data_IF_336923835236
#
_entry.id   IF_336923835236
#
_cell.length_a   1.000
_cell.length_b   1.000
_cell.length_c   1.000
_cell.angle_alpha   90.00
_cell.angle_beta   90.00
_cell.angle_gamma   90.00
#
_symmetry.space_group_name_H-M   'P 1'
#
loop_
_entity.id
_entity.type
_entity.pdbx_description
1 polymer ?
#
# COMPACT_ATOMS: atom_id res chain seq x y z
N UNK A 1 -0.80 5.94 -47.78
CA UNK A 1 0.09 5.18 -47.02
C UNK A 1 0.43 6.32 -45.61
N UNK A 2 0.02 5.53 -44.70
CA UNK A 2 -0.39 6.15 -43.11
C UNK A 2 1.17 6.10 -42.57
N UNK A 3 1.88 7.50 -42.85
CA UNK A 3 3.17 7.36 -41.98
C UNK A 3 3.23 7.17 -40.45
N UNK A 4 2.46 7.66 -40.11
CA UNK A 4 2.06 7.40 -38.51
C UNK A 4 1.82 6.07 -37.83
N UNK A 5 1.48 5.43 -38.65
CA UNK A 5 1.45 3.94 -38.52
C UNK A 5 2.96 2.65 -38.37
N UNK A 6 3.71 3.58 -39.44
CA UNK A 6 4.81 2.92 -39.57
C UNK A 6 5.86 3.62 -38.92
N UNK A 7 5.78 4.67 -37.99
CA UNK A 7 6.48 5.75 -37.02
C UNK A 7 6.19 4.94 -35.42
N UNK A 8 4.62 4.46 -35.43
CA UNK A 8 4.65 4.24 -34.31
C UNK A 8 4.85 2.53 -34.15
N UNK A 9 4.79 1.89 -35.50
CA UNK A 9 5.17 0.67 -35.39
C UNK A 9 7.24 0.35 -35.08
N UNK A 10 7.84 1.36 -35.53
CA UNK A 10 9.29 1.44 -35.22
C UNK A 10 9.42 1.92 -33.40
N UNK A 11 8.93 2.58 -33.02
CA UNK A 11 8.78 3.20 -31.44
C UNK A 11 8.29 1.83 -31.00
N UNK A 12 7.06 1.12 -31.25
CA UNK A 12 7.23 0.13 -30.55
C UNK A 12 8.55 -1.48 -30.61
N UNK A 13 9.17 -1.31 -31.47
CA UNK A 13 10.29 -1.56 -31.52
C UNK A 13 11.25 -1.78 -31.14
N UNK A 14 11.35 -0.73 -30.45
CA UNK A 14 12.41 -0.16 -29.67
C UNK A 14 12.19 -0.08 -28.21
N UNK A 15 11.02 -0.21 -27.93
CA UNK A 15 11.00 -0.34 -26.18
C UNK A 15 10.82 -1.92 -26.22
N UNK A 16 10.04 -2.56 -27.53
CA UNK A 16 10.80 -4.25 -27.03
C UNK A 16 12.48 -4.41 -26.75
N UNK A 17 12.64 -3.85 -27.81
CA UNK A 17 14.37 -4.54 -27.26
C UNK A 17 14.84 -3.03 -26.48
N UNK A 18 14.59 -2.41 -26.10
CA UNK A 18 15.26 -1.81 -24.45
C UNK A 18 14.55 -2.32 -23.64
N UNK A 19 13.44 -3.07 -23.24
CA UNK A 19 13.17 -4.12 -22.67
C UNK A 19 14.17 -5.33 -22.33
N UNK A 20 13.87 -6.00 -23.26
CA UNK A 20 15.06 -7.40 -23.53
C UNK A 20 16.53 -6.95 -22.93
N UNK A 21 17.22 -5.80 -23.58
CA UNK A 21 17.80 -5.41 -23.25
C UNK A 21 18.43 -5.03 -21.37
N UNK A 22 17.66 -4.65 -21.09
CA UNK A 22 17.57 -4.07 -19.31
C UNK A 22 17.25 -5.23 -18.95
N UNK A 23 16.27 -6.58 -19.22
CA UNK A 23 16.52 -7.33 -18.21
C UNK A 23 17.57 -8.24 -18.73
N UNK A 24 18.39 -8.62 -19.92
CA UNK A 24 19.24 -9.65 -19.69
C UNK A 24 20.56 -8.79 -18.72
N UNK A 25 21.01 -7.21 -19.14
CA UNK A 25 21.51 -6.52 -17.85
C UNK A 25 21.30 -6.55 -16.72
N UNK A 26 20.02 -6.26 -16.39
CA UNK A 26 19.47 -7.00 -14.62
C UNK A 26 20.03 -8.53 -14.52
N UNK A 27 19.88 -9.40 -15.35
CA UNK A 27 19.95 -10.59 -15.04
C UNK A 27 21.66 -11.19 -14.48
N UNK A 28 22.26 -10.93 -15.28
CA UNK A 28 23.73 -10.83 -15.61
C UNK A 28 24.50 -9.82 -14.52
N UNK A 29 23.70 -8.78 -14.36
CA UNK A 29 24.18 -7.75 -13.61
C UNK A 29 24.01 -7.61 -12.24
N UNK A 30 22.87 -8.37 -11.37
CA UNK A 30 22.52 -8.71 -10.30
C UNK A 30 23.77 -9.36 -9.19
N UNK A 31 24.80 -10.06 -9.75
CA UNK A 31 25.81 -10.43 -8.84
C UNK A 31 27.11 -9.41 -9.43
N UNK A 32 27.72 -8.36 -9.94
CA UNK A 32 28.78 -7.98 -10.61
C UNK A 32 28.63 -6.29 -10.49
N UNK A 33 27.36 -5.75 -10.68
CA UNK A 33 27.16 -4.14 -10.23
C UNK A 33 26.11 -3.89 -10.09
N UNK A 34 25.75 -2.23 -9.51
CA UNK A 34 24.51 -1.62 -9.08
C UNK A 34 23.74 -1.88 -10.05
N UNK A 35 22.65 -2.51 -10.72
CA UNK A 35 21.41 -2.35 -11.29
C UNK A 35 20.32 -1.68 -11.08
N UNK A 36 20.11 -1.05 -10.19
CA UNK A 36 19.25 0.05 -9.66
C UNK A 36 19.31 0.62 -10.63
N UNK A 37 19.95 1.39 -11.62
CA UNK A 37 19.51 2.70 -12.76
C UNK A 37 18.82 1.47 -13.94
N UNK A 38 18.89 0.59 -14.00
CA UNK A 38 18.69 -0.44 -15.14
C UNK A 38 16.86 -0.78 -14.44
N UNK A 39 17.06 -1.24 -13.52
CA UNK A 39 15.40 -1.85 -12.67
C UNK A 39 14.17 -0.64 -12.86
N UNK A 40 15.33 1.02 -12.56
CA UNK A 40 14.38 1.95 -12.84
C UNK A 40 13.75 2.42 -14.07
N UNK A 41 14.74 2.13 -15.03
CA UNK A 41 14.54 2.34 -16.53
C UNK A 41 13.41 1.23 -16.86
N UNK A 42 13.43 0.06 -16.50
CA UNK A 42 12.52 -1.04 -16.99
C UNK A 42 11.09 -0.59 -16.68
N UNK A 43 11.19 -0.41 -15.14
CA UNK A 43 9.72 0.17 -14.43
C UNK A 43 9.32 0.97 -15.38
N UNK A 44 10.18 2.39 -15.70
CA UNK A 44 9.79 3.23 -16.16
C UNK A 44 8.66 2.47 -17.66
N UNK A 45 9.84 1.94 -18.78
CA UNK A 45 9.33 1.23 -20.11
C UNK A 45 8.19 0.97 -19.26
N UNK A 46 8.01 -0.13 -18.98
CA UNK A 46 6.95 -1.50 -18.43
C UNK A 46 5.50 -0.36 -17.60
N UNK A 47 5.53 0.87 -16.74
CA UNK A 47 4.53 1.21 -16.97
C UNK A 47 3.79 2.57 -17.64
N UNK A 48 5.19 3.09 -18.35
CA UNK A 48 4.52 3.77 -19.43
C UNK A 48 4.07 2.96 -20.85
N UNK A 49 4.53 2.15 -20.93
CA UNK A 49 4.28 1.09 -22.61
C UNK A 49 3.36 0.36 -22.20
N UNK A 50 3.97 -1.34 -21.36
CA UNK A 50 2.65 -2.39 -20.93
C UNK A 50 1.60 -2.13 -21.18
N UNK A 51 0.91 -1.41 -20.79
CA UNK A 51 -0.60 -1.39 -21.25
C UNK A 51 -0.70 -1.15 -22.67
N UNK A 52 -0.10 -0.72 -23.72
CA UNK A 52 -0.45 -0.38 -25.03
C UNK A 52 -0.07 -1.61 -25.81
N UNK A 53 0.39 -2.41 -25.58
CA UNK A 53 0.89 -2.95 -26.56
C UNK A 53 1.33 -4.66 -26.08
N UNK A 54 0.65 -5.84 -27.16
CA UNK A 54 0.46 -7.27 -26.52
C UNK A 54 2.13 -7.05 -26.19
N UNK A 55 2.77 -6.91 -27.50
CA UNK A 55 4.13 -7.57 -27.40
C UNK A 55 5.40 -7.34 -26.63
N UNK A 56 4.75 -6.05 -26.11
CA UNK A 56 5.28 -5.66 -24.55
C UNK A 56 5.24 -5.79 -23.39
N UNK A 57 3.53 -6.54 -23.53
CA UNK A 57 3.69 -7.09 -22.28
C UNK A 57 3.72 -8.56 -21.62
N UNK A 58 4.01 -8.91 -23.01
CA UNK A 58 4.93 -10.92 -22.87
C UNK A 58 5.95 -10.64 -23.03
N UNK A 59 6.63 -9.50 -23.56
CA UNK A 59 8.25 -9.66 -22.99
C UNK A 59 8.43 -9.31 -21.96
N UNK A 60 7.89 -8.33 -21.12
CA UNK A 60 7.95 -8.08 -19.63
C UNK A 60 7.54 -9.62 -19.02
N UNK A 61 6.59 -10.30 -19.08
CA UNK A 61 6.27 -11.71 -18.70
C UNK A 61 7.30 -12.32 -18.54
N UNK A 62 8.44 -12.47 -19.86
CA UNK A 62 9.06 -13.71 -20.35
C UNK A 62 10.56 -12.75 -19.03
N UNK A 63 10.25 -11.35 -19.25
CA UNK A 63 11.43 -10.94 -18.33
C UNK A 63 11.16 -11.40 -16.86
N UNK A 64 10.18 -10.83 -16.16
CA UNK A 64 9.54 -10.94 -14.95
C UNK A 64 10.19 -12.34 -14.49
N UNK A 65 9.84 -13.32 -15.48
CA UNK A 65 10.27 -15.12 -15.20
C UNK A 65 11.56 -15.09 -14.93
N UNK A 66 12.04 -13.67 -15.63
CA UNK A 66 13.95 -14.64 -15.89
C UNK A 66 14.51 -13.92 -14.69
N UNK A 67 14.25 -12.75 -14.05
CA UNK A 67 15.14 -12.20 -13.53
C UNK A 67 14.77 -12.79 -11.52
N UNK A 68 16.18 -13.25 -10.92
CA UNK A 68 15.99 -13.06 -9.82
C UNK A 68 14.58 -12.54 -8.94
N UNK A 69 14.43 -12.85 -7.67
CA UNK A 69 13.37 -12.51 -7.02
C UNK A 69 13.73 -10.97 -6.53
N UNK A 70 15.10 -11.52 -5.50
CA UNK A 70 15.57 -11.01 -4.21
C UNK A 70 16.25 -9.20 -5.43
N UNK A 71 16.27 -8.93 -6.55
CA UNK A 71 16.30 -8.00 -7.35
C UNK A 71 15.07 -6.77 -7.35
N UNK A 72 13.84 -7.45 -6.73
CA UNK A 72 12.61 -6.64 -6.55
C UNK A 72 12.94 -6.07 -5.48
N UNK A 73 13.72 -6.16 -4.55
CA UNK A 73 12.88 -6.22 -3.14
C UNK A 73 13.58 -4.74 -2.38
N UNK A 74 14.47 -3.56 -3.22
CA UNK A 74 14.63 -2.71 -3.09
C UNK A 74 13.84 -1.95 -3.85
N UNK A 75 12.48 -2.08 -5.04
CA UNK A 75 11.86 -1.68 -5.87
C UNK A 75 10.22 -2.22 -5.30
N UNK A 76 10.20 -2.56 -4.24
CA UNK A 76 8.93 -2.84 -3.48
C UNK A 76 8.02 -1.60 -3.17
N UNK A 77 8.72 -0.34 -2.80
CA UNK A 77 7.39 0.92 -2.81
C UNK A 77 7.04 1.68 -4.01
N UNK A 78 7.78 1.29 -5.19
CA UNK A 78 7.81 1.41 -6.68
C UNK A 78 6.48 0.71 -7.07
N UNK A 79 6.69 -0.60 -6.86
CA UNK A 79 5.71 -1.77 -7.42
C UNK A 79 4.44 -1.24 -6.80
N UNK A 80 4.33 -1.51 -5.05
CA UNK A 80 3.25 -0.86 -4.66
C UNK A 80 2.76 0.60 -5.19
N UNK A 81 2.94 1.29 -5.16
CA UNK A 81 2.86 2.71 -5.59
C UNK A 81 1.92 2.77 -7.00
N UNK A 82 2.17 1.69 -7.91
CA UNK A 82 1.59 1.26 -9.00
C UNK A 82 0.55 0.00 -9.66
N UNK A 83 -0.34 -0.37 -7.97
CA UNK A 83 -1.04 -1.32 -7.54
C UNK A 83 -2.67 -0.77 -8.28
N UNK A 84 -2.70 0.32 -8.24
CA UNK A 84 -3.84 0.65 -9.17
C UNK A 84 -4.05 1.02 -10.49
N UNK A 85 -2.90 0.59 -10.75
CA UNK A 85 -3.02 0.96 -12.46
C UNK A 85 -3.68 -0.24 -12.83
N UNK A 86 -4.86 -0.03 -14.00
CA UNK A 86 -5.86 -0.84 -14.57
C UNK A 86 -5.19 -2.12 -15.86
N UNK A 87 -3.72 -1.42 -16.41
CA UNK A 87 -3.57 -1.79 -17.61
C UNK A 87 -2.00 -2.94 -17.56
N UNK A 88 -1.58 -3.15 -16.08
CA UNK A 88 -0.53 -3.94 -15.89
C UNK A 88 -0.59 -4.74 -14.44
N UNK A 89 -2.19 -4.37 -13.97
CA UNK A 89 -2.14 -5.14 -12.84
C UNK A 89 -1.75 -6.77 -12.92
N UNK A 90 -2.15 -7.55 -13.69
CA UNK A 90 -2.10 -8.90 -13.52
C UNK A 90 -0.59 -9.19 -13.04
N UNK A 91 0.47 -8.59 -14.26
CA UNK A 91 1.78 -8.94 -14.34
C UNK A 91 2.25 -8.76 -12.81
N UNK A 92 1.91 -7.31 -12.54
CA UNK A 92 2.17 -6.67 -10.81
C UNK A 92 1.70 -7.53 -9.68
N UNK A 93 0.50 -7.58 -9.62
CA UNK A 93 0.16 -8.57 -8.75
C UNK A 93 0.98 -10.13 -8.51
N UNK A 94 0.78 -10.38 -9.98
CA UNK A 94 1.54 -11.93 -9.80
C UNK A 94 2.77 -11.57 -9.36
N UNK A 95 3.76 -10.93 -9.69
CA UNK A 95 5.35 -10.63 -9.19
C UNK A 95 4.99 -10.11 -7.34
N UNK A 96 4.17 -9.22 -6.75
CA UNK A 96 4.17 -9.15 -5.67
C UNK A 96 3.41 -10.24 -5.07
N UNK A 97 2.99 -11.27 -5.57
CA UNK A 97 3.04 -12.58 -4.77
C UNK A 97 4.30 -13.53 -4.88
N UNK A 98 4.64 -13.38 -5.82
CA UNK A 98 5.96 -14.49 -5.58
C UNK A 98 7.06 -13.83 -5.06
N UNK A 99 7.26 -12.13 -4.77
CA UNK A 99 7.49 -11.67 -3.51
C UNK A 99 7.04 -11.83 -2.67
N UNK A 100 5.89 -12.15 -2.10
CA UNK A 100 5.51 -12.49 -0.78
C UNK A 100 5.63 -13.85 -0.45
N UNK A 101 5.56 -14.70 -1.96
CA UNK A 101 5.79 -16.18 -1.04
C UNK A 101 7.50 -16.84 -1.15
N UNK A 102 8.41 -15.58 -1.43
CA UNK A 102 9.91 -16.00 -1.31
C UNK A 102 10.41 -15.43 0.06
N UNK A 103 9.76 -13.82 -0.03
CA UNK A 103 10.45 -12.99 1.20
C UNK A 103 9.15 -12.16 1.67
N UNK A 104 8.10 -13.39 2.03
CA UNK A 104 7.30 -12.35 3.03
C UNK A 104 7.27 -11.67 4.34
N UNK A 105 8.30 -11.57 4.43
CA UNK A 105 8.84 -10.41 5.29
C UNK A 105 9.01 -8.78 5.10
N UNK A 106 9.57 -8.81 3.83
CA UNK A 106 9.88 -7.77 2.87
C UNK A 106 8.35 -7.22 2.46
N UNK A 107 7.23 -8.05 2.36
CA UNK A 107 5.87 -7.44 1.67
C UNK A 107 5.05 -6.86 2.49
N UNK A 108 5.17 -7.66 4.04
CA UNK A 108 3.94 -7.68 4.61
C UNK A 108 3.56 -6.16 4.92
N UNK A 109 4.31 -5.18 5.77
CA UNK A 109 4.22 -4.42 6.30
C UNK A 109 3.97 -3.19 5.22
N UNK A 110 4.79 -3.19 4.15
CA UNK A 110 4.30 -2.00 2.77
C UNK A 110 2.56 -2.49 2.43
N UNK A 111 2.63 -3.92 2.20
CA UNK A 111 1.27 -3.94 1.74
C UNK A 111 -0.08 -3.81 2.63
N UNK A 112 0.16 -4.22 3.95
CA UNK A 112 -0.48 -4.06 4.79
C UNK A 112 -1.12 -2.63 4.76
N UNK A 113 0.03 -1.78 4.91
CA UNK A 113 -0.47 0.09 4.32
C UNK A 113 -1.27 0.21 3.53
N UNK A 114 -0.91 -0.23 2.26
CA UNK A 114 -1.47 -0.75 0.78
C UNK A 114 -3.04 -0.84 1.24
N UNK A 115 -3.31 -1.82 2.12
CA UNK A 115 -4.94 -2.67 2.15
C UNK A 115 -5.45 -1.36 2.93
N UNK A 116 -5.29 -0.96 3.81
CA UNK A 116 -6.02 0.07 4.94
C UNK A 116 -6.06 1.47 3.91
N UNK A 117 -5.55 1.54 2.87
CA UNK A 117 -5.63 3.05 1.90
C UNK A 117 -6.82 3.66 1.11
N UNK A 118 -7.20 4.68 0.92
CA UNK A 118 -8.38 4.73 1.09
C UNK A 118 -8.89 4.52 -0.32
N UNK A 119 -8.33 4.41 -1.59
CA UNK A 119 -8.50 4.34 -2.60
C UNK A 119 -9.24 2.46 -3.03
N UNK A 120 -10.39 2.23 -3.42
CA UNK A 120 -10.84 1.16 -3.79
C UNK A 120 -10.00 0.29 -4.39
N UNK A 121 -9.54 0.13 -6.15
CA UNK A 121 -8.94 -0.74 -6.88
C UNK A 121 -7.57 -1.08 -5.83
N UNK A 122 -6.66 -0.01 -5.24
CA UNK A 122 -5.70 -0.45 -4.63
C UNK A 122 -5.62 -1.50 -3.57
N UNK A 123 -6.99 -0.93 -2.83
CA UNK A 123 -7.45 -1.64 -1.50
C UNK A 123 -7.62 -3.36 -1.99
N UNK A 124 -8.30 -3.59 -2.77
CA UNK A 124 -8.88 -4.57 -3.07
C UNK A 124 -7.68 -5.44 -3.70
N UNK A 125 -6.80 -5.10 -4.30
CA UNK A 125 -5.49 -5.90 -4.94
C UNK A 125 -4.66 -6.17 -3.70
N UNK A 126 -4.40 -5.16 -2.98
CA UNK A 126 -3.65 -5.37 -2.01
C UNK A 126 -4.04 -6.39 -1.14
N UNK A 127 -5.52 -6.56 -0.22
CA UNK A 127 -5.83 -7.24 0.29
C UNK A 127 -5.98 -8.81 -0.89
N UNK A 128 -5.80 -8.73 -2.20
CA UNK A 128 -5.88 -9.76 -2.73
C UNK A 128 -4.17 -10.45 -2.44
N UNK A 129 -2.84 -9.83 -2.53
CA UNK A 129 -2.10 -10.01 -2.37
C UNK A 129 -1.91 -10.37 -1.18
N UNK A 130 -2.19 -10.14 -0.38
CA UNK A 130 -1.99 -9.88 1.03
C UNK A 130 -2.73 -11.69 1.99
N UNK A 131 -4.08 -11.66 0.94
CA UNK A 131 -4.47 -13.19 1.53
C UNK A 131 -3.58 -13.97 0.51
N UNK A 132 -2.89 -13.80 -0.53
CA UNK A 132 -2.08 -14.89 -0.69
C UNK A 132 -1.39 -15.25 -0.50
N UNK A 133 -0.79 -14.08 0.42
CA UNK A 133 0.65 -14.33 1.65
C UNK A 133 0.47 -15.20 2.57
N UNK A 134 -0.48 -14.63 3.31
CA UNK A 134 -1.80 -15.52 4.76
C UNK A 134 -1.48 -16.69 4.19
N UNK A 135 -2.30 -16.85 2.70
CA UNK A 135 -2.62 -18.67 3.00
C UNK A 135 -0.93 -19.45 2.69
N UNK A 136 0.15 -19.06 2.50
CA UNK A 136 1.41 -19.18 2.08
C UNK A 136 2.50 -18.95 4.16
N UNK A 137 2.12 -18.00 4.45
CA UNK A 137 2.93 -17.68 5.95
C UNK A 137 1.85 -17.01 7.13
N UNK A 138 0.81 -17.92 7.43
CA UNK A 138 -0.24 -17.48 8.18
C UNK A 138 0.40 -17.19 9.47
N UNK A 139 1.09 -17.26 9.94
CA UNK A 139 1.60 -16.79 11.40
C UNK A 139 2.64 -15.66 11.52
N UNK A 140 3.37 -15.59 10.36
CA UNK A 140 4.17 -14.53 10.16
C UNK A 140 2.97 -13.15 10.16
N UNK A 141 1.71 -13.20 8.78
CA UNK A 141 0.96 -12.54 8.52
C UNK A 141 0.43 -11.49 9.75
N UNK A 142 -0.42 -12.53 10.73
CA UNK A 142 -1.11 -12.10 12.31
C UNK A 142 0.19 -11.48 13.02
N UNK A 143 1.53 -12.02 13.02
CA UNK A 143 2.17 -11.83 14.70
C UNK A 143 2.42 -10.17 13.83
N UNK A 144 2.64 -10.18 12.71
CA UNK A 144 2.62 -8.72 11.84
C UNK A 144 1.69 -8.09 11.70
N UNK A 145 0.48 -8.05 11.58
CA UNK A 145 -0.80 -7.40 11.95
C UNK A 145 -0.96 -6.93 13.23
N UNK A 146 -0.39 -7.78 14.51
CA UNK A 146 -0.66 -7.42 15.54
C UNK A 146 0.02 -6.46 15.96
N UNK A 147 1.88 -6.57 15.57
CA UNK A 147 2.95 -5.64 15.93
C UNK A 147 2.41 -4.17 15.01
N UNK A 148 1.65 -4.39 13.99
CA UNK A 148 1.38 -2.91 12.80
C UNK A 148 0.36 -2.07 13.95
N UNK A 149 -1.00 -3.15 14.22
CA UNK A 149 -1.64 -2.33 15.14
C UNK A 149 -1.44 -1.77 16.22
N UNK A 150 -0.39 -2.25 16.76
CA UNK A 150 -0.31 -2.07 18.19
C UNK A 150 1.21 -1.09 18.48
N UNK A 151 1.92 -0.93 17.65
CA UNK A 151 2.69 -0.10 16.99
C UNK A 151 1.67 1.17 16.43
N UNK A 152 1.04 1.33 15.75
CA UNK A 152 0.10 2.81 15.66
C UNK A 152 -0.91 3.11 17.51
N UNK A 153 -0.94 1.97 17.63
CA UNK A 153 -1.96 2.46 19.33
C UNK A 153 -0.76 2.94 19.76
N UNK A 154 0.25 2.51 20.04
CA UNK A 154 1.19 3.06 21.19
C UNK A 154 1.77 4.77 20.46
N UNK A 155 1.84 5.14 19.10
CA UNK A 155 2.20 6.12 18.38
C UNK A 155 1.14 7.06 18.94
N UNK A 156 -0.20 7.49 18.77
CA UNK A 156 -1.04 8.23 19.54
C UNK A 156 -2.14 7.73 20.50
N UNK A 157 -1.25 7.72 21.44
CA UNK A 157 -2.58 7.62 22.57
C UNK A 157 -3.78 8.33 22.80
N UNK A 158 -4.96 7.67 23.34
CA UNK A 158 -6.44 8.12 23.32
C UNK A 158 -6.64 9.47 24.16
N UNK A 159 -5.63 9.76 24.80
CA UNK A 159 -5.62 11.14 25.47
C UNK A 159 -4.90 12.47 24.29
N UNK A 160 -3.89 12.14 23.46
CA UNK A 160 -3.09 12.74 22.49
C UNK A 160 -4.36 13.16 21.33
N UNK A 161 -5.11 11.96 20.66
CA UNK A 161 -6.04 11.79 19.58
C UNK A 161 -7.61 12.75 20.23
N UNK A 162 -7.76 12.79 21.37
CA UNK A 162 -8.84 13.60 21.98
C UNK A 162 -8.32 14.90 22.16
N UNK A 163 -7.23 15.25 22.62
CA UNK A 163 -7.10 16.61 22.77
C UNK A 163 -6.27 17.41 21.34
N UNK A 164 -6.03 16.44 20.20
CA UNK A 164 -6.10 17.41 18.83
C UNK A 164 -7.04 17.45 18.42
N UNK A 165 -8.11 16.53 18.53
CA UNK A 165 -9.56 16.78 17.60
C UNK A 165 -10.44 17.57 18.90
N UNK A 166 -10.52 17.96 20.16
CA UNK A 166 -10.45 19.18 20.71
C UNK A 166 -10.66 20.27 20.48
N UNK A 167 -8.84 20.60 20.06
CA UNK A 167 -8.29 21.66 19.53
C UNK A 167 -8.94 22.38 18.19
N UNK A 168 -9.35 20.69 17.72
CA UNK A 168 -9.72 20.89 16.16
C UNK A 168 -11.11 21.17 16.07
N UNK A 169 -11.69 20.68 16.76
CA UNK A 169 -13.48 21.14 16.74
C UNK A 169 -13.58 22.62 17.77
N UNK A 170 -12.91 22.91 18.50
CA UNK A 170 -12.87 24.18 19.04
C UNK A 170 -12.38 25.27 17.93
N UNK A 171 -11.69 25.16 17.19
CA UNK A 171 -11.35 25.95 16.07
C UNK A 171 -12.93 26.02 14.87
N UNK A 172 -12.94 25.00 14.63
CA UNK A 172 -14.51 24.74 13.24
C UNK A 172 -15.61 25.47 14.28
N UNK A 173 -15.79 25.44 15.78
CA UNK A 173 -16.74 25.93 16.18
C UNK A 173 -16.59 27.30 15.96
N UNK A 174 -15.75 27.74 17.36
CA UNK A 174 -15.21 29.23 17.22
C UNK A 174 -15.20 29.67 15.73
N UNK A 175 -14.35 29.48 15.78
CA UNK A 175 -13.48 30.58 14.25
C UNK A 175 -13.73 30.57 12.86
N UNK A 176 -14.61 29.19 12.64
CA UNK A 176 -14.81 28.88 11.34
C UNK A 176 -16.63 28.80 11.37
N UNK A 177 -16.97 28.75 12.61
CA UNK A 177 -18.66 28.17 12.53
C UNK A 177 -19.15 27.46 11.85
N UNK A 178 -18.65 26.36 11.31
CA UNK A 178 -18.79 25.10 10.94
C UNK A 178 -19.33 24.20 11.90
N UNK A 179 -20.47 23.98 12.64
CA UNK A 179 -20.77 23.33 13.71
C UNK A 179 -20.80 21.59 12.83
N UNK A 180 -21.26 21.14 11.89
CA UNK A 180 -21.28 19.94 10.98
C UNK A 180 -19.89 19.42 10.73
N UNK A 181 -18.91 20.42 10.43
CA UNK A 181 -17.44 20.23 10.47
C UNK A 181 -17.19 19.56 11.90
N UNK A 182 -17.56 20.34 12.43
CA UNK A 182 -16.90 19.81 14.19
C UNK A 182 -17.84 18.42 15.15
N UNK A 183 -18.80 18.10 14.63
CA UNK A 183 -19.45 17.01 14.84
C UNK A 183 -18.76 15.67 14.05
N UNK A 184 -18.95 16.03 12.99
CA UNK A 184 -18.26 14.98 12.25
C UNK A 184 -16.39 14.74 12.77
N UNK A 185 -15.94 15.55 13.21
CA UNK A 185 -14.53 15.02 13.54
C UNK A 185 -14.38 14.69 15.20
N UNK A 186 -15.65 15.08 15.65
CA UNK A 186 -15.41 13.91 17.23
C UNK A 186 -16.32 13.02 16.87
N UNK A 187 -17.22 12.75 15.98
CA UNK A 187 -17.76 11.42 16.04
C UNK A 187 -17.09 10.38 15.88
N UNK A 188 -16.10 10.04 15.30
CA UNK A 188 -15.73 8.59 15.17
C UNK A 188 -15.20 8.47 16.70
N UNK A 189 -14.23 9.45 17.71
CA UNK A 189 -14.23 9.04 19.21
C UNK A 189 -15.23 8.77 19.98
N UNK A 190 -16.37 9.63 19.87
CA UNK A 190 -16.98 8.93 20.70
C UNK A 190 -17.67 7.34 20.02
N UNK A 191 -17.81 7.10 19.02
CA UNK A 191 -17.78 5.85 18.19
C UNK A 191 -16.51 5.19 18.91
N UNK A 192 -15.16 5.48 18.99
CA UNK A 192 -14.13 4.50 19.38
C UNK A 192 -14.44 4.17 20.82
N UNK A 193 -15.19 5.18 21.86
CA UNK A 193 -15.16 5.01 23.27
C UNK A 193 -16.51 4.01 23.31
N UNK A 194 -17.56 3.91 22.21
CA UNK A 194 -18.56 3.29 22.55
C UNK A 194 -18.12 1.74 22.09
N UNK A 195 -17.25 1.37 21.82
CA UNK A 195 -16.81 0.00 20.87
C UNK A 195 -15.65 -0.53 21.94
N UNK A 196 -15.16 0.05 23.31
CA UNK A 196 -14.10 -0.13 23.71
C UNK A 196 -15.23 -1.83 24.55
N UNK A 197 -13.83 -2.85 24.12
CA UNK A 197 -14.08 -3.94 24.74
C UNK A 197 -15.35 -4.66 23.90
N UNK A 198 -15.80 -4.25 22.72
CA UNK A 198 -16.15 -4.20 21.63
C UNK A 198 -15.94 -5.24 20.71
N UNK A 199 -15.75 -6.90 20.74
CA UNK A 199 -15.17 -7.93 19.52
C UNK A 199 -13.74 -8.65 20.10
N UNK A 200 -13.04 -8.42 18.99
CA UNK A 200 -11.97 -9.07 19.37
C UNK A 200 -10.28 -8.25 20.05
N UNK A 201 -10.95 -6.81 19.68
CA UNK A 201 -9.77 -6.50 20.15
C UNK A 201 -9.56 -6.00 21.94
N UNK A 202 -8.58 -6.54 22.76
CA UNK A 202 -8.80 -6.08 24.15
C UNK A 202 -8.06 -5.22 24.54
N UNK A 203 -9.21 -3.77 25.22
CA UNK A 203 -8.37 -2.80 25.58
C UNK A 203 -7.16 -3.05 26.53
N UNK A 204 -5.91 -1.77 26.08
CA UNK A 204 -5.36 -1.61 27.31
C UNK A 204 -5.50 -1.18 28.63
N UNK A 205 -4.76 -1.36 29.64
CA UNK A 205 -4.77 -0.55 31.65
C UNK A 205 -4.92 0.68 30.64
N UNK A 206 -4.55 1.47 29.90
CA UNK A 206 -4.27 3.07 29.82
C UNK A 206 -5.77 3.10 29.48
N UNK A 207 -6.30 2.99 27.83
CA UNK A 207 -7.45 2.95 27.59
C UNK A 207 -8.76 2.84 28.35
N UNK A 208 -8.37 1.69 29.42
CA UNK A 208 -9.60 1.90 30.74
C UNK A 208 -9.59 2.89 31.61
N UNK A 209 -8.38 3.21 31.96
CA UNK A 209 -8.23 4.09 32.74
C UNK A 209 -8.72 5.78 32.14
N UNK A 210 -8.49 5.86 30.46
CA UNK A 210 -8.73 6.78 30.20
C UNK A 210 -10.14 7.05 30.14
N UNK A 211 -11.04 5.64 30.09
CA UNK A 211 -12.53 5.48 29.57
C UNK A 211 -12.99 6.06 31.33
N UNK A 212 -12.54 5.10 32.05
CA UNK A 212 -13.30 5.31 33.86
C UNK A 212 -12.80 7.22 34.18
N UNK A 213 -12.08 7.67 33.59
CA UNK A 213 -11.94 8.85 34.07
C UNK A 213 -12.88 9.96 33.30
N UNK A 214 -12.82 9.59 32.06
CA UNK A 214 -13.07 11.19 31.33
C UNK A 214 -14.44 10.54 30.28
N UNK A 215 -15.05 9.26 29.77
CA UNK A 215 -16.13 8.73 29.32
C UNK A 215 -17.48 9.48 29.62
N UNK A 216 -17.72 9.89 30.81
CA UNK A 216 -19.50 9.70 31.53
C UNK A 216 -19.14 11.57 31.16
N UNK A 217 -17.73 12.61 31.21
CA UNK A 217 -18.15 13.51 30.63
C UNK A 217 -18.10 13.91 29.17
N UNK A 218 -17.61 13.42 28.82
CA UNK A 218 -17.69 13.02 27.04
C UNK A 218 -18.61 12.55 26.79
N UNK A 219 -19.31 11.68 26.84
CA UNK A 219 -20.94 11.36 26.53
C UNK A 219 -22.09 12.29 27.09
N UNK A 220 -21.79 13.02 28.10
CA UNK A 220 -22.77 14.18 28.29
C UNK A 220 -22.88 15.72 27.24
N UNK A 221 -21.33 15.27 26.81
CA UNK A 221 -21.17 16.63 25.68
C UNK A 221 -21.76 16.06 24.27
N UNK A 222 -21.93 14.92 24.12
CA UNK A 222 -22.96 14.14 22.70
C UNK A 222 -24.03 15.28 22.45
N UNK A 223 -24.20 15.91 21.59
CA UNK A 223 -24.84 17.06 20.84
C UNK A 223 -25.78 16.11 19.81
#
# INVERSE_FOLDING_TARGET
MNFRAAEASKDDSYVTNALDGFFNSITFGHSRYDVTKDVLRLLTLWFNYGGRLVEVHDAVSDGLAKVSIDTWLEFIPQLIARLHSSQTNHLLNHLLTRIGHHHPQALIYPITVASTAVGAKRKVAAEGILAAVKRHSPQLVQEAELVSRELIRVAILWNELWHGALEEASRLYFAVHDVQAMLNELAPLHAQLDNLGVGDDIPTLREIAFHQAFARDLQQVRI
#
